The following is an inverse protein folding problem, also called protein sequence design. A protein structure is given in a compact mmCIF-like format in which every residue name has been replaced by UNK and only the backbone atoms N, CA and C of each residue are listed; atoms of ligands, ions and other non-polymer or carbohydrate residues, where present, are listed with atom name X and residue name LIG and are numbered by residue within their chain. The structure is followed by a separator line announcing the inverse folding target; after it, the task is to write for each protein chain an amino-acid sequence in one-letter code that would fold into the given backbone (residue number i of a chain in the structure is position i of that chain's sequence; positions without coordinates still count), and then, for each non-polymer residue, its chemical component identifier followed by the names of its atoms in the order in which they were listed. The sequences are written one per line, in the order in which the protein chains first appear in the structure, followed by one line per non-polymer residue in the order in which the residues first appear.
data_IF_296346133200
#
_entry.id   IF_296346133200
#
_cell.length_a   1.000
_cell.length_b   1.000
_cell.length_c   1.000
_cell.angle_alpha   90.00
_cell.angle_beta   90.00
_cell.angle_gamma   90.00
#
_symmetry.space_group_name_H-M   'P 1'
#
loop_
_entity.id
_entity.type
_entity.pdbx_description
1 polymer ?
#
# COMPACT_ATOMS: atom_id res chain seq x y z
N UNK A 1 42.83 -70.49 15.84
CA UNK A 1 42.25 -70.50 16.38
C UNK A 1 40.82 -69.11 16.59
N UNK A 2 39.71 -69.37 15.78
CA UNK A 2 39.28 -69.97 14.64
C UNK A 2 38.03 -69.26 14.39
N UNK A 3 38.02 -68.67 13.54
CA UNK A 3 36.83 -67.80 12.64
C UNK A 3 35.19 -69.33 12.66
N UNK A 4 34.49 -68.66 13.18
CA UNK A 4 32.93 -68.79 13.38
C UNK A 4 32.08 -67.94 13.06
N UNK A 5 31.89 -68.21 11.56
CA UNK A 5 30.78 -67.60 10.66
C UNK A 5 29.46 -68.14 11.01
N UNK A 6 28.85 -67.11 11.71
CA UNK A 6 27.32 -67.59 12.15
C UNK A 6 26.32 -67.49 10.59
N UNK A 7 25.75 -68.11 10.19
CA UNK A 7 24.65 -67.88 9.03
C UNK A 7 23.37 -67.36 9.90
N UNK A 8 22.96 -66.41 9.37
CA UNK A 8 21.68 -66.34 10.43
C UNK A 8 20.62 -66.34 9.02
N UNK A 9 19.77 -67.31 8.76
CA UNK A 9 18.60 -67.16 7.82
C UNK A 9 17.58 -66.42 7.89
N UNK A 10 17.77 -65.43 7.49
CA UNK A 10 16.50 -64.29 7.65
C UNK A 10 14.99 -65.13 6.78
N UNK A 11 14.68 -65.46 7.45
CA UNK A 11 13.22 -65.60 6.44
C UNK A 11 12.39 -64.72 6.49
N UNK A 12 12.35 -63.78 4.93
CA UNK A 12 11.78 -62.87 4.53
C UNK A 12 10.14 -63.44 4.35
N UNK A 13 9.23 -62.89 5.36
CA UNK A 13 8.08 -62.90 4.82
C UNK A 13 8.01 -61.86 4.21
N UNK A 14 7.58 -62.46 2.62
CA UNK A 14 7.01 -61.90 1.83
C UNK A 14 5.22 -60.74 2.37
N UNK A 15 5.25 -60.02 3.06
CA UNK A 15 4.42 -58.98 2.72
C UNK A 15 3.85 -59.09 1.50
N UNK A 16 2.94 -60.19 1.03
CA UNK A 16 1.96 -59.83 -0.47
C UNK A 16 1.57 -58.38 -0.28
N UNK A 17 2.31 -57.18 -0.71
CA UNK A 17 1.37 -55.70 -1.48
C UNK A 17 -0.07 -56.39 -1.83
N UNK A 18 -1.18 -56.44 -1.20
CA UNK A 18 -2.35 -56.68 -1.81
C UNK A 18 -2.38 -55.54 -3.13
N UNK A 19 -2.33 -56.22 -4.00
CA UNK A 19 -2.72 -55.86 -5.31
C UNK A 19 -3.63 -54.63 -5.13
N UNK A 20 -3.95 -53.46 -5.19
CA UNK A 20 -5.32 -52.61 -5.21
C UNK A 20 -5.72 -52.96 -6.27
N UNK A 21 -7.61 -53.29 -6.31
CA UNK A 21 -8.00 -53.19 -7.22
C UNK A 21 -7.46 -52.51 -8.40
N UNK A 22 -7.54 -52.85 -9.80
CA UNK A 22 -7.27 -51.78 -10.76
C UNK A 22 -8.27 -50.70 -11.13
N UNK A 23 -7.77 -49.16 -10.55
CA UNK A 23 -8.36 -48.15 -10.19
C UNK A 23 -9.02 -48.03 -11.63
N UNK A 24 -10.43 -47.90 -11.99
CA UNK A 24 -10.94 -47.18 -12.90
C UNK A 24 -10.68 -45.92 -13.13
N UNK A 25 -10.19 -45.14 -14.68
CA UNK A 25 -9.44 -44.30 -15.09
C UNK A 25 -10.82 -43.94 -15.96
N UNK A 26 -10.89 -42.53 -15.94
CA UNK A 26 -11.30 -41.82 -17.01
C UNK A 26 -10.82 -40.16 -16.94
N UNK A 27 -10.96 -39.90 -18.28
CA UNK A 27 -10.59 -38.56 -18.51
C UNK A 27 -11.92 -37.76 -17.49
N UNK A 28 -11.15 -36.59 -16.86
CA UNK A 28 -12.29 -35.45 -16.10
C UNK A 28 -11.52 -34.13 -16.45
N UNK A 29 -11.84 -33.45 -15.70
CA UNK A 29 -11.43 -31.80 -16.03
C UNK A 29 -10.87 -31.34 -14.57
N UNK A 30 -9.59 -31.63 -14.51
CA UNK A 30 -9.06 -31.11 -13.56
C UNK A 30 -9.39 -29.54 -13.12
N UNK A 31 -9.37 -28.87 -12.05
CA UNK A 31 -9.73 -27.39 -11.99
C UNK A 31 -9.04 -26.89 -12.03
N UNK A 32 -8.62 -25.40 -12.18
CA UNK A 32 -7.93 -24.38 -12.42
C UNK A 32 -7.22 -23.83 -11.08
N UNK A 33 -6.15 -24.18 -10.56
CA UNK A 33 -5.41 -23.41 -9.38
C UNK A 33 -5.15 -21.95 -9.81
N UNK A 34 -5.73 -20.96 -8.45
CA UNK A 34 -5.11 -20.06 -8.34
C UNK A 34 -4.51 -19.54 -7.21
N UNK A 35 -3.88 -18.20 -7.77
CA UNK A 35 -3.04 -17.77 -6.04
C UNK A 35 -3.25 -16.65 -5.89
N UNK A 36 -3.19 -15.93 -4.71
CA UNK A 36 -3.28 -14.41 -4.57
C UNK A 36 -2.10 -14.02 -4.45
N UNK A 37 -2.06 -13.18 -5.47
CA UNK A 37 -0.49 -12.42 -4.90
C UNK A 37 -0.70 -10.91 -4.88
N UNK A 38 0.24 -10.47 -3.50
CA UNK A 38 0.36 -8.64 -3.22
C UNK A 38 1.20 -8.19 -3.86
N UNK A 39 0.47 -6.79 -4.16
CA UNK A 39 1.31 -5.74 -5.11
C UNK A 39 1.51 -4.39 -4.65
N UNK A 40 2.18 -3.89 -3.96
CA UNK A 40 2.46 -2.32 -3.63
C UNK A 40 2.34 -1.45 -4.34
N UNK A 41 1.25 -0.58 -3.84
CA UNK A 41 1.34 0.63 -4.75
C UNK A 41 1.14 1.85 -4.28
N UNK A 42 2.39 3.20 -4.53
CA UNK A 42 2.47 4.29 -3.65
C UNK A 42 1.14 4.76 -4.10
N UNK A 43 0.63 5.75 -2.98
CA UNK A 43 -0.87 6.47 -2.74
C UNK A 43 -0.01 7.42 -2.37
N UNK A 44 1.10 7.75 -1.35
CA UNK A 44 1.61 9.34 -1.54
C UNK A 44 2.76 8.77 -1.82
N UNK A 45 3.78 9.62 -2.34
CA UNK A 45 5.34 9.86 -2.92
C UNK A 45 5.99 10.27 -1.84
N UNK A 46 7.06 9.73 -1.83
CA UNK A 46 7.80 10.52 -0.82
C UNK A 46 8.10 11.98 -1.19
N UNK A 47 8.45 12.96 -0.22
CA UNK A 47 8.11 14.36 -0.70
C UNK A 47 8.84 14.87 0.77
N UNK A 48 9.54 16.43 0.26
CA UNK A 48 9.91 17.12 1.31
C UNK A 48 9.05 18.05 2.12
N UNK A 49 8.81 18.13 3.20
CA UNK A 49 7.94 19.37 4.10
C UNK A 49 8.72 20.14 4.51
N UNK A 50 8.37 21.36 4.05
CA UNK A 50 9.60 22.74 4.60
C UNK A 50 8.59 23.22 5.98
N UNK A 51 9.52 23.07 7.03
CA UNK A 51 8.76 24.23 7.92
C UNK A 51 9.40 25.32 8.40
N UNK A 52 8.76 26.70 8.65
CA UNK A 52 9.10 27.82 9.04
C UNK A 52 9.68 28.04 10.24
N UNK A 53 10.37 28.39 11.03
CA UNK A 53 10.92 29.03 12.31
C UNK A 53 11.01 30.42 12.06
N UNK A 54 10.32 31.27 12.64
CA UNK A 54 10.33 33.15 12.69
C UNK A 54 11.16 33.00 13.58
N UNK A 55 11.93 34.64 13.36
CA UNK A 55 12.72 34.90 13.70
C UNK A 55 12.69 35.44 15.50
N UNK A 56 13.24 35.16 16.40
CA UNK A 56 12.86 35.96 17.50
C UNK A 56 13.74 37.07 17.90
N UNK A 57 12.84 38.50 18.21
CA UNK A 57 13.52 39.51 18.71
C UNK A 57 13.49 39.74 20.49
N UNK A 58 14.09 40.20 20.78
CA UNK A 58 14.23 40.66 22.29
C UNK A 58 14.33 42.10 22.14
N UNK A 59 13.70 42.91 23.51
CA UNK A 59 13.54 44.55 23.35
C UNK A 59 15.02 44.66 24.58
N UNK A 60 15.85 45.61 24.01
CA UNK A 60 16.48 46.13 25.18
C UNK A 60 16.56 47.43 24.85
N UNK A 61 16.80 47.92 26.49
CA UNK A 61 16.45 49.32 26.83
C UNK A 61 17.80 49.95 26.95
N UNK A 62 18.59 51.17 26.55
CA UNK A 62 19.32 52.06 26.88
C UNK A 62 19.31 53.20 27.20
N UNK A 63 20.39 53.50 27.85
CA UNK A 63 20.49 55.02 28.22
C UNK A 63 21.47 56.03 27.49
N UNK A 64 20.95 56.72 26.83
CA UNK A 64 22.01 57.87 25.66
C UNK A 64 21.98 58.88 25.90
N UNK A 65 23.29 59.28 26.28
CA UNK A 65 23.44 61.22 26.73
C UNK A 65 22.60 61.82 25.90
N UNK A 66 21.92 62.41 26.08
CA UNK A 66 21.09 64.09 25.25
C UNK A 66 22.03 65.14 25.35
N UNK A 67 22.58 65.05 26.55
CA UNK A 67 23.12 66.57 26.85
C UNK A 67 24.43 66.46 27.78
N UNK A 68 25.46 66.54 27.30
CA UNK A 68 27.29 66.45 27.70
C UNK A 68 27.48 67.89 28.03
N UNK A 69 28.82 67.84 28.88
CA UNK A 69 29.19 69.49 29.38
C UNK A 69 30.60 68.33 29.74
N UNK A 70 31.43 69.61 28.67
CA UNK A 70 32.94 69.18 28.62
C UNK A 70 33.71 70.56 29.03
N UNK A 71 34.63 70.69 29.76
CA UNK A 71 35.24 71.35 30.26
C UNK A 71 36.35 71.49 28.80
N UNK A 72 36.34 73.20 28.53
CA UNK A 72 37.38 73.22 27.56
C UNK A 72 37.72 74.87 27.38
N UNK A 73 39.08 74.85 28.10
CA UNK A 73 39.42 76.15 28.73
C UNK A 73 39.83 77.09 27.82
N UNK A 74 39.93 77.00 26.52
CA UNK A 74 39.76 77.49 25.57
C UNK A 74 39.02 78.85 25.15
N UNK A 75 37.45 78.30 25.36
CA UNK A 75 36.10 79.26 25.11
C UNK A 75 36.22 79.96 26.57
N UNK A 76 35.78 81.45 26.50
CA UNK A 76 35.82 82.43 26.94
C UNK A 76 34.21 82.39 28.00
N UNK A 77 32.99 81.50 27.31
CA UNK A 77 31.89 81.97 27.89
C UNK A 77 31.23 80.31 27.24
N UNK A 78 29.87 79.92 28.19
CA UNK A 78 29.70 78.61 27.56
C UNK A 78 28.95 78.62 25.84
N UNK A 79 29.22 77.77 24.97
CA UNK A 79 29.17 77.59 23.72
C UNK A 79 28.77 75.95 23.64
N UNK A 80 27.39 75.70 22.71
CA UNK A 80 26.50 74.34 22.87
C UNK A 80 27.17 74.17 20.99
N UNK A 81 27.88 72.46 20.97
CA UNK A 81 27.64 72.09 19.92
C UNK A 81 26.70 71.16 19.79
N UNK A 82 26.29 70.83 18.79
CA UNK A 82 25.44 69.43 18.19
C UNK A 82 26.26 68.50 17.38
N UNK A 83 26.08 66.77 18.00
CA UNK A 83 26.77 66.36 17.43
C UNK A 83 24.79 64.82 17.07
N UNK A 84 25.47 64.10 15.80
CA UNK A 84 24.23 63.97 15.39
C UNK A 84 24.69 62.23 15.53
N UNK A 85 23.90 61.19 16.24
CA UNK A 85 24.50 60.00 15.84
C UNK A 85 23.31 59.02 15.61
N UNK A 86 23.22 58.33 14.90
CA UNK A 86 22.12 57.51 13.81
C UNK A 86 22.45 55.72 14.89
N UNK A 87 21.18 55.90 15.28
CA UNK A 87 20.78 54.90 16.52
C UNK A 87 19.62 53.54 15.21
N UNK A 88 19.98 52.43 15.12
CA UNK A 88 19.10 51.37 14.53
C UNK A 88 18.25 50.69 15.98
N UNK A 89 16.88 51.45 15.75
CA UNK A 89 15.88 50.92 16.80
C UNK A 89 14.83 49.62 16.64
N UNK A 90 14.73 49.78 14.95
CA UNK A 90 14.23 48.45 14.65
C UNK A 90 15.51 47.88 13.34
N UNK A 91 15.40 46.55 13.84
CA UNK A 91 16.60 45.59 12.91
C UNK A 91 15.70 45.44 11.60
N UNK A 92 16.62 45.35 10.52
CA UNK A 92 16.08 44.35 9.21
C UNK A 92 15.27 43.18 9.61
N UNK A 93 14.09 43.08 9.01
CA UNK A 93 13.07 42.05 9.51
C UNK A 93 13.21 41.13 8.14
N UNK A 94 13.37 39.93 8.74
CA UNK A 94 13.49 39.17 7.64
C UNK A 94 11.65 38.56 7.78
N UNK A 95 10.98 37.86 6.91
CA UNK A 95 9.73 36.91 6.96
C UNK A 95 9.96 35.99 5.81
N UNK A 96 9.53 34.65 6.38
CA UNK A 96 9.31 33.55 5.03
C UNK A 96 8.07 33.18 5.01
N UNK A 97 7.77 33.32 3.99
CA UNK A 97 6.15 32.79 3.93
C UNK A 97 6.67 31.21 2.86
N UNK A 98 5.42 30.66 3.32
CA UNK A 98 5.32 29.18 2.79
C UNK A 98 4.09 29.03 2.35
N UNK A 99 4.31 28.85 0.78
CA UNK A 99 3.30 28.25 -0.05
C UNK A 99 3.42 26.79 -0.06
N UNK A 100 1.87 25.99 0.02
CA UNK A 100 1.65 24.98 0.07
C UNK A 100 2.26 24.03 -1.36
N UNK A 101 2.57 22.47 -1.32
CA UNK A 101 2.99 22.14 -2.39
C UNK A 101 1.05 21.46 -3.23
N UNK A 102 1.25 21.57 -4.25
CA UNK A 102 0.05 21.53 -4.97
C UNK A 102 0.05 19.84 -5.82
N UNK A 103 -1.26 19.22 -5.18
CA UNK A 103 -1.35 17.68 -5.65
C UNK A 103 -2.48 17.29 -6.23
N UNK A 104 -2.58 16.57 -7.40
CA UNK A 104 -3.23 16.32 -8.78
C UNK A 104 -3.84 15.03 -8.16
N UNK A 105 -5.22 14.79 -8.57
CA UNK A 105 -5.55 12.93 -8.31
C UNK A 105 -5.48 12.39 -9.68
N UNK A 106 -4.47 11.55 -9.65
CA UNK A 106 -3.88 10.52 -11.13
C UNK A 106 -5.05 9.36 -10.60
N UNK A 107 -6.18 8.74 -11.23
CA UNK A 107 -6.80 7.42 -11.55
C UNK A 107 -5.89 6.33 -12.39
N UNK A 108 -5.89 5.63 -12.50
CA UNK A 108 -5.50 4.16 -12.82
C UNK A 108 -6.51 2.57 -12.85
N UNK A 109 -5.92 1.93 -13.97
CA UNK A 109 -6.92 0.87 -13.80
C UNK A 109 -5.92 -0.26 -14.00
N UNK A 110 -5.98 -1.08 -12.88
CA UNK A 110 -4.69 -2.00 -11.83
C UNK A 110 -5.73 -3.45 -12.38
N UNK A 111 -4.95 -3.95 -12.97
CA UNK A 111 -5.27 -5.48 -12.99
C UNK A 111 -5.29 -6.83 -12.10
N UNK A 112 -6.80 -7.16 -11.42
CA UNK A 112 -6.59 -7.66 -10.35
C UNK A 112 -7.10 -8.96 -10.76
N UNK A 113 -7.45 -8.99 -11.69
CA UNK A 113 -7.71 -10.77 -12.46
C UNK A 113 -7.30 -10.70 -13.84
N UNK A 114 -6.73 -11.39 -14.00
CA UNK A 114 -6.18 -12.24 -15.87
C UNK A 114 -7.57 -12.16 -16.84
N UNK A 115 -7.49 -12.20 -17.93
CA UNK A 115 -8.41 -12.43 -18.47
C UNK A 115 -8.13 -13.88 -18.85
N UNK A 116 -8.81 -15.02 -18.41
CA UNK A 116 -8.79 -16.67 -18.40
C UNK A 116 -9.78 -17.30 -18.66
N UNK A 117 -9.72 -18.37 -19.16
CA UNK A 117 -10.73 -19.94 -19.21
C UNK A 117 -10.75 -20.46 -18.16
N UNK A 118 -12.74 -20.47 -17.83
CA UNK A 118 -12.85 -21.52 -17.02
C UNK A 118 -13.92 -21.90 -17.75
N UNK A 119 -14.53 -23.30 -16.92
CA UNK A 119 -14.95 -24.04 -17.62
C UNK A 119 -16.44 -24.40 -16.84
N UNK A 120 -16.98 -24.20 -17.61
CA UNK A 120 -18.91 -24.16 -17.38
C UNK A 120 -19.88 -25.74 -17.37
N UNK A 121 -20.75 -26.18 -16.79
CA UNK A 121 -21.40 -27.18 -17.28
C UNK A 121 -22.16 -26.44 -18.43
N UNK A 122 -22.32 -27.82 -19.59
CA UNK A 122 -23.63 -27.04 -20.04
C UNK A 122 -24.39 -28.30 -20.59
N UNK A 123 -25.60 -28.02 -21.16
CA UNK A 123 -26.70 -29.02 -21.02
C UNK A 123 -26.93 -29.19 -23.05
N UNK A 124 -25.80 -28.37 -23.61
CA UNK A 124 -26.18 -27.78 -25.13
C UNK A 124 -24.48 -27.84 -25.89
N UNK A 125 -25.03 -27.61 -27.30
CA UNK A 125 -23.24 -27.38 -27.75
C UNK A 125 -22.51 -26.35 -27.01
N UNK A 126 -21.47 -26.59 -27.56
CA UNK A 126 -20.58 -25.57 -26.89
C UNK A 126 -19.85 -24.33 -28.15
N UNK A 127 -19.85 -23.56 -27.52
CA UNK A 127 -18.79 -22.59 -28.40
C UNK A 127 -17.81 -22.30 -28.30
N UNK A 128 -17.24 -23.40 -29.23
CA UNK A 128 -15.62 -23.53 -29.09
C UNK A 128 -15.30 -22.17 -29.35
N UNK A 129 -15.10 -21.21 -30.04
CA UNK A 129 -14.88 -20.21 -31.35
C UNK A 129 -13.61 -19.67 -30.12
N UNK A 130 -12.33 -19.25 -30.71
CA UNK A 130 -11.50 -18.62 -29.81
C UNK A 130 -11.22 -19.51 -28.76
N UNK A 131 -11.03 -21.04 -28.86
CA UNK A 131 -10.66 -22.07 -27.80
C UNK A 131 -9.86 -22.87 -28.94
N UNK A 132 -8.66 -23.31 -28.28
CA UNK A 132 -7.41 -24.32 -28.76
C UNK A 132 -7.37 -25.53 -28.09
N UNK A 133 -8.76 -26.25 -28.29
CA UNK A 133 -9.03 -27.85 -28.01
C UNK A 133 -8.43 -28.33 -29.34
N UNK A 134 -8.08 -29.83 -29.17
CA UNK A 134 -7.59 -30.60 -30.26
C UNK A 134 -9.18 -31.32 -30.49
N UNK A 135 -9.11 -32.21 -31.77
CA UNK A 135 -10.30 -32.79 -31.90
C UNK A 135 -10.49 -33.81 -30.85
N UNK A 136 -9.41 -34.49 -29.53
CA UNK A 136 -10.04 -35.43 -28.71
C UNK A 136 -10.43 -34.89 -27.42
N UNK A 137 -9.69 -33.76 -27.07
CA UNK A 137 -10.26 -32.45 -26.01
C UNK A 137 -11.82 -32.13 -26.59
N UNK A 138 -11.96 -31.75 -27.64
CA UNK A 138 -13.50 -31.70 -27.96
C UNK A 138 -14.18 -32.61 -27.62
N UNK A 139 -13.60 -33.53 -28.26
CA UNK A 139 -14.48 -35.07 -28.12
C UNK A 139 -15.05 -35.06 -26.42
N UNK A 140 -14.08 -35.16 -25.42
CA UNK A 140 -14.28 -35.14 -24.16
C UNK A 140 -14.91 -34.47 -23.48
N UNK A 141 -14.93 -32.96 -24.15
CA UNK A 141 -15.53 -31.97 -23.36
C UNK A 141 -17.47 -31.94 -23.99
N UNK A 142 -17.44 -32.46 -24.80
CA UNK A 142 -19.01 -33.03 -25.32
C UNK A 142 -19.66 -34.04 -24.39
N UNK A 143 -18.67 -35.36 -24.54
CA UNK A 143 -19.01 -35.91 -23.14
C UNK A 143 -19.00 -36.02 -21.60
N UNK A 144 -18.34 -34.79 -21.28
CA UNK A 144 -18.16 -34.34 -19.82
C UNK A 144 -19.50 -33.28 -19.94
N UNK A 145 -19.95 -32.62 -21.09
CA UNK A 145 -21.05 -31.64 -20.93
C UNK A 145 -20.32 -30.54 -20.21
N UNK A 146 -19.46 -30.12 -20.66
CA UNK A 146 -18.59 -28.71 -20.06
C UNK A 146 -18.41 -27.92 -20.94
N UNK A 147 -18.00 -26.86 -21.18
CA UNK A 147 -17.37 -25.49 -21.85
C UNK A 147 -16.69 -24.76 -22.04
N UNK A 148 -15.80 -24.76 -22.31
CA UNK A 148 -14.59 -23.55 -21.94
C UNK A 148 -15.10 -22.47 -22.27
N UNK A 149 -15.41 -21.15 -21.17
CA UNK A 149 -15.80 -19.71 -21.19
C UNK A 149 -14.81 -18.65 -21.03
N UNK A 150 -14.72 -17.87 -21.65
CA UNK A 150 -13.91 -16.95 -21.67
C UNK A 150 -14.40 -15.89 -20.59
N UNK A 151 -13.42 -15.88 -19.35
CA UNK A 151 -13.69 -14.72 -18.60
C UNK A 151 -13.00 -13.71 -19.01
N UNK A 152 -13.70 -12.12 -18.81
CA UNK A 152 -12.72 -10.86 -19.15
C UNK A 152 -12.30 -11.00 -18.28
N UNK A 153 -11.12 -9.71 -18.23
CA UNK A 153 -10.12 -9.44 -17.61
C UNK A 153 -10.71 -8.66 -16.16
N UNK A 154 -10.91 -8.55 -15.07
CA UNK A 154 -11.47 -7.45 -14.03
C UNK A 154 -10.60 -6.63 -13.74
N UNK A 155 -10.49 -5.27 -13.68
CA UNK A 155 -9.79 -4.13 -12.68
C UNK A 155 -10.69 -3.49 -12.17
N UNK A 156 -9.49 -2.84 -11.17
CA UNK A 156 -9.57 -2.40 -10.17
C UNK A 156 -9.45 -0.48 -10.41
N UNK A 157 -9.99 0.08 -10.11
CA UNK A 157 -9.77 1.64 -10.19
C UNK A 157 -8.62 2.22 -8.87
N UNK A 158 -7.81 2.65 -8.76
CA UNK A 158 -7.40 3.37 -7.86
C UNK A 158 -6.84 4.48 -8.00
N UNK A 159 -6.74 5.53 -6.74
CA UNK A 159 -6.34 7.00 -6.97
C UNK A 159 -5.00 7.17 -6.53
N UNK A 160 -4.80 7.66 -6.91
CA UNK A 160 -2.86 8.32 -5.77
C UNK A 160 -2.82 9.76 -6.30
N UNK A 161 -2.20 10.51 -5.44
CA UNK A 161 -1.87 11.71 -5.65
C UNK A 161 -0.60 11.96 -6.07
N UNK A 162 -0.66 12.77 -7.47
CA UNK A 162 0.65 12.89 -8.06
C UNK A 162 1.14 14.79 -7.37
N UNK A 163 2.08 14.69 -7.03
CA UNK A 163 2.57 16.57 -6.71
C UNK A 163 3.20 16.62 -8.00
N UNK A 164 2.23 18.36 -8.17
CA UNK A 164 2.07 18.63 -9.72
C UNK A 164 2.99 19.80 -9.67
N UNK A 165 3.16 20.58 -7.74
CA UNK A 165 4.22 21.47 -7.63
C UNK A 165 5.01 21.14 -6.12
N UNK A 166 5.61 21.57 -6.10
CA UNK A 166 6.68 21.21 -4.80
C UNK A 166 5.92 22.73 -3.82
N UNK A 167 6.42 22.31 -2.78
CA UNK A 167 6.50 23.77 -1.62
C UNK A 167 7.25 24.47 -1.95
N UNK A 168 7.18 25.77 -2.08
CA UNK A 168 7.99 26.88 -2.23
C UNK A 168 8.19 27.58 -1.19
N UNK A 169 9.06 28.17 -0.83
CA UNK A 169 9.37 29.43 -0.11
C UNK A 169 9.43 30.89 -1.00
N UNK A 170 8.89 32.21 -0.31
CA UNK A 170 9.26 33.34 -0.31
C UNK A 170 10.03 34.08 0.69
N UNK A 171 10.87 34.96 0.46
CA UNK A 171 11.48 35.66 1.44
C UNK A 171 11.27 37.26 1.19
N UNK A 172 10.60 37.97 2.15
CA UNK A 172 10.28 39.12 2.10
C UNK A 172 11.36 40.09 3.04
N UNK A 173 11.76 40.88 2.89
CA UNK A 173 12.59 42.39 3.35
C UNK A 173 11.81 43.33 3.96
N UNK A 174 11.90 43.68 5.23
CA UNK A 174 11.35 44.82 5.78
C UNK A 174 12.98 45.43 6.51
N UNK A 175 12.97 46.61 5.34
CA UNK A 175 14.68 47.48 5.71
C UNK A 175 14.74 47.69 7.26
N UNK A 176 15.42 47.82 8.16
CA UNK A 176 16.01 48.67 9.53
C UNK A 176 15.16 49.67 9.41
N UNK A 177 14.75 50.14 10.73
CA UNK A 177 14.40 51.84 10.76
C UNK A 177 15.63 52.38 11.84
N UNK A 178 16.02 53.43 11.61
CA UNK A 178 16.61 54.69 12.58
C UNK A 178 15.97 55.59 12.83
N UNK A 179 16.54 56.10 14.31
CA UNK A 179 16.47 57.42 14.73
C UNK A 179 17.90 57.87 14.97
N UNK A 180 17.81 59.29 14.43
CA UNK A 180 18.61 59.92 14.48
C UNK A 180 18.73 61.01 16.11
N UNK A 181 19.70 60.77 16.94
CA UNK A 181 19.96 61.12 18.28
C UNK A 181 20.68 62.67 18.08
N UNK A 182 20.45 63.79 18.45
CA UNK A 182 20.95 64.67 18.49
C UNK A 182 21.57 65.02 20.22
N UNK A 183 23.17 65.29 20.40
CA UNK A 183 23.49 65.17 21.63
C UNK A 183 24.23 66.85 21.67
N UNK A 184 23.41 67.59 22.82
CA UNK A 184 23.90 68.90 22.65
C UNK A 184 25.31 68.50 23.88
N UNK A 185 26.58 69.26 23.27
CA UNK A 185 28.01 69.34 23.94
C UNK A 185 28.39 70.90 24.44
N UNK A 186 27.86 71.08 25.64
CA UNK A 186 27.73 72.00 26.14
C UNK A 186 29.35 72.77 26.67
N UNK A 187 30.41 73.10 26.09
CA UNK A 187 31.44 73.74 26.42
C UNK A 187 31.68 75.02 27.20
N UNK A 188 32.29 74.28 28.50
CA UNK A 188 32.61 75.55 29.62
C UNK A 188 34.01 75.44 29.83
N UNK A 189 34.39 76.94 30.39
CA UNK A 189 35.70 77.52 30.41
C UNK A 189 36.49 76.86 32.02
N UNK A 190 35.50 75.73 33.02
CA UNK A 190 36.30 75.56 34.19
C UNK A 190 35.57 74.50 34.65
N UNK A 191 35.66 74.11 35.67
CA UNK A 191 35.05 72.96 36.19
C UNK A 191 33.82 73.60 37.53
N UNK A 192 33.25 74.63 38.17
CA UNK A 192 32.66 74.93 38.55
C UNK A 192 31.37 75.58 37.61
N UNK A 193 31.91 76.41 36.78
CA UNK A 193 30.37 76.34 35.46
C UNK A 193 30.24 74.71 35.28
N UNK A 194 30.94 73.94 34.57
CA UNK A 194 30.38 72.52 34.28
C UNK A 194 29.47 71.82 35.41
N UNK A 195 29.88 72.30 36.82
CA UNK A 195 29.18 71.55 38.15
C UNK A 195 27.76 72.14 38.20
N UNK A 196 27.32 73.73 37.77
CA UNK A 196 26.14 73.87 37.22
C UNK A 196 25.38 73.47 36.18
N UNK A 197 25.65 72.65 35.62
CA UNK A 197 24.52 71.61 33.98
C UNK A 197 25.26 69.66 34.28
N UNK A 198 23.92 69.50 34.21
CA UNK A 198 23.76 67.81 35.11
C UNK A 198 23.44 67.61 33.53
N UNK A 199 24.30 66.31 33.30
CA UNK A 199 24.13 65.16 31.98
C UNK A 199 22.62 65.49 31.93
N UNK A 200 22.15 64.90 30.72
CA UNK A 200 20.50 64.45 30.35
C UNK A 200 21.15 63.09 29.71
N UNK A 201 20.43 62.23 30.18
CA UNK A 201 20.08 60.97 29.59
C UNK A 201 18.74 60.97 29.29
N UNK A 202 18.42 60.02 27.90
CA UNK A 202 17.27 59.80 27.23
C UNK A 202 17.04 57.93 27.37
N UNK A 203 16.55 57.36 27.52
CA UNK A 203 15.97 56.02 27.87
C UNK A 203 15.38 55.61 26.20
N UNK A 204 15.85 55.15 25.44
CA UNK A 204 15.88 54.58 24.15
C UNK A 204 14.97 52.80 24.85
N UNK A 205 14.11 52.66 23.74
CA UNK A 205 13.85 51.47 22.97
C UNK A 205 14.05 50.59 21.77
N UNK A 206 15.11 49.88 22.07
CA UNK A 206 15.62 49.19 20.37
C UNK A 206 15.43 47.84 20.60
N UNK A 207 14.89 47.09 19.27
CA UNK A 207 14.57 45.80 19.00
C UNK A 207 15.93 45.19 18.67
N UNK A 208 16.30 43.74 19.16
CA UNK A 208 17.83 43.41 18.92
C UNK A 208 17.55 42.22 18.47
N UNK A 209 17.84 41.60 17.16
CA UNK A 209 17.60 40.25 16.52
C UNK A 209 18.23 39.20 17.58
N UNK A 210 18.02 38.04 17.74
CA UNK A 210 18.25 36.85 18.84
C UNK A 210 18.37 35.99 17.82
N UNK A 211 17.79 35.50 17.57
CA UNK A 211 17.98 34.57 16.56
C UNK A 211 17.17 34.86 14.64
N UNK A 212 17.92 34.37 13.94
CA UNK A 212 17.04 34.67 12.45
C UNK A 212 16.66 33.80 11.87
N UNK A 213 15.24 33.99 11.37
CA UNK A 213 14.20 33.28 10.53
C UNK A 213 15.25 31.81 10.05
N UNK A 214 14.47 30.92 9.87
CA UNK A 214 15.15 29.36 9.85
C UNK A 214 14.27 28.45 8.62
N UNK A 215 14.39 27.99 7.85
CA UNK A 215 14.06 26.36 7.22
C UNK A 215 14.43 25.40 7.89
N UNK A 216 13.50 24.44 7.95
CA UNK A 216 13.67 23.02 8.08
C UNK A 216 13.08 22.04 7.03
N UNK A 217 14.04 21.31 6.82
CA UNK A 217 13.48 19.99 5.91
C UNK A 217 13.17 18.87 6.56
N UNK A 218 11.63 18.65 6.07
CA UNK A 218 11.21 16.88 6.87
C UNK A 218 11.01 16.14 5.58
N UNK A 219 11.21 15.19 5.60
CA UNK A 219 11.13 13.90 4.43
C UNK A 219 10.50 13.31 5.01
N UNK A 220 9.39 12.79 4.43
CA UNK A 220 8.09 12.39 4.44
C UNK A 220 8.06 10.90 3.87
N UNK A 221 7.80 9.70 4.55
CA UNK A 221 8.20 8.80 3.71
C UNK A 221 7.34 8.04 2.49
N UNK A 222 7.07 7.73 1.55
CA UNK A 222 6.21 7.05 0.68
C UNK A 222 5.42 6.38 1.67
N UNK A 223 4.00 6.56 1.21
CA UNK A 223 2.97 5.91 1.89
C UNK A 223 2.47 4.78 1.06
N UNK A 224 2.26 3.42 1.19
CA UNK A 224 2.13 2.14 -0.11
C UNK A 224 1.06 1.53 0.44
N UNK A 225 0.15 1.32 -0.15
CA UNK A 225 -0.95 0.52 -0.05
C UNK A 225 -0.67 -1.04 -0.72
N UNK A 226 -1.10 -2.04 -0.08
CA UNK A 226 -1.31 -3.21 -0.82
C UNK A 226 -2.95 -4.00 -1.45
N UNK A 227 -2.41 -4.12 -3.03
CA UNK A 227 -3.02 -5.00 -3.80
C UNK A 227 -3.36 -6.21 -3.93
N UNK A 228 -3.96 -7.13 -3.58
CA UNK A 228 -4.12 -8.45 -3.73
C UNK A 228 -5.10 -8.82 -5.46
N UNK A 229 -3.93 -9.01 -6.57
CA UNK A 229 -4.39 -10.18 -7.17
C UNK A 229 -4.62 -11.90 -7.65
N UNK A 230 -5.50 -11.65 -8.29
CA UNK A 230 -5.68 -13.24 -8.43
C UNK A 230 -5.35 -14.10 -9.60
N UNK A 231 -4.62 -14.94 -9.21
CA UNK A 231 -3.77 -15.03 -10.77
C UNK A 231 -3.73 -16.79 -11.19
N UNK A 232 -4.37 -17.32 -11.93
CA UNK A 232 -4.28 -18.60 -12.25
C UNK A 232 -2.65 -19.03 -13.00
N UNK A 233 -2.26 -19.69 -11.97
CA UNK A 233 -0.90 -20.56 -11.99
C UNK A 233 -1.21 -21.93 -12.45
N UNK A 234 -2.13 -22.22 -12.54
CA UNK A 234 -2.10 -23.80 -13.60
C UNK A 234 -3.51 -23.74 -14.12
N UNK A 235 -3.72 -23.53 -15.49
CA UNK A 235 -5.19 -23.85 -16.01
C UNK A 235 -5.74 -24.73 -15.94
N UNK A 236 -7.05 -24.99 -15.52
CA UNK A 236 -8.00 -26.05 -15.88
C UNK A 236 -7.53 -27.21 -17.13
N UNK A 237 -7.31 -28.29 -16.82
CA UNK A 237 -6.97 -28.66 -17.85
C UNK A 237 -7.76 -30.31 -17.29
N UNK A 238 -7.47 -31.18 -19.13
CA UNK A 238 -8.22 -32.51 -19.40
C UNK A 238 -6.70 -33.49 -18.83
N UNK A 239 -7.12 -34.21 -17.48
CA UNK A 239 -6.50 -35.43 -17.58
C UNK A 239 -7.00 -36.59 -17.10
N UNK A 240 -6.43 -37.84 -16.77
CA UNK A 240 -6.32 -39.31 -17.35
C UNK A 240 -6.74 -39.40 -15.41
N UNK A 241 -7.77 -39.69 -14.65
CA UNK A 241 -7.74 -39.59 -13.15
C UNK A 241 -8.73 -40.58 -12.73
N UNK A 242 -8.60 -41.22 -11.49
CA UNK A 242 -8.84 -42.66 -10.71
C UNK A 242 -10.58 -42.04 -10.69
N UNK A 243 -11.00 -42.69 -11.03
CA UNK A 243 -12.54 -42.84 -10.77
C UNK A 243 -13.30 -43.95 -10.48
N UNK A 244 -14.77 -43.56 -9.55
CA UNK A 244 -15.19 -44.79 -9.27
C UNK A 244 -16.25 -45.96 -10.25
N UNK A 245 -15.67 -46.85 -9.71
CA UNK A 245 -15.69 -48.06 -11.23
C UNK A 245 -17.49 -48.06 -11.32
N UNK A 246 -18.07 -48.16 -12.82
CA UNK A 246 -19.21 -48.44 -13.10
C UNK A 246 -19.87 -50.05 -11.90
N UNK A 247 -18.49 -50.92 -11.72
CA UNK A 247 -19.13 -52.28 -10.65
C UNK A 247 -19.62 -52.09 -9.52
N UNK A 248 -19.24 -50.58 -8.85
CA UNK A 248 -19.04 -49.44 -7.77
C UNK A 248 -20.44 -48.87 -7.52
N UNK A 249 -20.61 -48.46 -9.00
CA UNK A 249 -22.18 -47.68 -8.81
C UNK A 249 -23.45 -48.92 -8.29
N UNK A 250 -23.68 -48.82 -7.29
CA UNK A 250 -24.57 -49.55 -6.68
C UNK A 250 -25.65 -48.36 -6.70
N UNK A 251 -27.28 -48.98 -6.68
CA UNK A 251 -28.12 -48.07 -6.74
C UNK A 251 -28.07 -47.23 -5.17
N UNK A 252 -27.43 -47.96 -3.72
CA UNK A 252 -27.00 -47.74 -2.63
C UNK A 252 -26.77 -46.53 -2.74
N UNK A 253 -25.37 -46.35 -3.40
CA UNK A 253 -24.24 -45.19 -3.82
C UNK A 253 -24.99 -44.31 -4.19
N UNK A 254 -26.03 -44.76 -5.21
CA UNK A 254 -26.33 -43.46 -5.71
C UNK A 254 -27.94 -42.66 -5.06
N UNK A 255 -28.02 -43.48 -4.25
CA UNK A 255 -29.51 -42.74 -3.46
C UNK A 255 -28.91 -42.32 -2.57
N UNK A 256 -27.35 -42.79 -1.67
CA UNK A 256 -26.62 -41.99 -1.15
C UNK A 256 -26.29 -40.65 -1.99
N UNK A 257 -25.59 -40.54 -2.89
CA UNK A 257 -25.02 -39.45 -3.71
C UNK A 257 -26.03 -38.73 -4.07
N UNK A 258 -27.72 -38.96 -4.55
CA UNK A 258 -28.69 -37.86 -4.39
C UNK A 258 -29.03 -37.21 -3.21
N UNK A 259 -28.94 -38.08 -1.90
CA UNK A 259 -29.62 -37.22 -0.86
C UNK A 259 -28.80 -36.67 -0.33
N UNK A 260 -26.85 -36.67 -0.72
CA UNK A 260 -26.14 -35.64 -0.04
C UNK A 260 -26.08 -34.68 -1.05
N UNK A 261 -26.40 -34.62 -2.80
CA UNK A 261 -26.84 -33.53 -3.68
C UNK A 261 -27.93 -32.67 -2.65
N UNK A 262 -29.09 -33.39 -2.43
CA UNK A 262 -30.15 -32.58 -2.32
C UNK A 262 -30.09 -31.75 -0.81
N UNK A 263 -28.83 -32.20 0.17
CA UNK A 263 -28.58 -31.93 1.28
C UNK A 263 -27.28 -30.46 1.05
N UNK A 264 -27.19 -30.69 -0.30
CA UNK A 264 -26.10 -29.35 -0.21
C UNK A 264 -27.01 -28.33 -1.40
N UNK A 265 -28.03 -28.58 -1.46
CA UNK A 265 -29.24 -27.80 -2.05
C UNK A 265 -29.32 -27.74 -3.93
N UNK A 266 -29.01 -29.05 -4.19
CA UNK A 266 -29.71 -29.56 -5.35
C UNK A 266 -30.87 -30.47 -5.79
N UNK A 267 -31.35 -29.91 -6.40
CA UNK A 267 -32.78 -31.08 -6.80
C UNK A 267 -32.48 -32.21 -7.63
N UNK A 268 -32.74 -33.63 -7.41
CA UNK A 268 -32.32 -34.65 -7.76
C UNK A 268 -33.68 -35.26 -6.93
N UNK A 269 -33.79 -36.37 -8.12
CA UNK A 269 -34.82 -37.71 -7.70
C UNK A 269 -34.41 -38.67 -6.73
N UNK A 270 -34.72 -39.02 -5.64
CA UNK A 270 -34.06 -40.48 -5.02
C UNK A 270 -34.64 -41.42 -5.08
N UNK A 271 -34.10 -41.89 -6.56
CA UNK A 271 -34.34 -42.97 -6.98
C UNK A 271 -33.64 -44.11 -7.02
N UNK A 272 -32.48 -43.91 -6.31
CA UNK A 272 -31.36 -44.65 -6.82
C UNK A 272 -30.80 -44.63 -8.27
N UNK A 273 -30.99 -44.16 -9.23
CA UNK A 273 -30.32 -44.27 -10.52
C UNK A 273 -29.83 -42.96 -10.75
N UNK A 274 -28.42 -42.95 -11.51
CA UNK A 274 -27.43 -42.03 -11.60
C UNK A 274 -27.75 -41.57 -13.37
N UNK A 275 -29.37 -40.75 -13.54
CA UNK A 275 -29.50 -40.39 -14.19
C UNK A 275 -29.02 -38.98 -15.26
N UNK A 276 -29.45 -38.40 -15.74
CA UNK A 276 -29.04 -36.81 -16.09
C UNK A 276 -29.33 -35.84 -15.41
N UNK A 277 -30.64 -35.85 -14.67
CA UNK A 277 -30.58 -34.73 -13.07
C UNK A 277 -29.55 -34.97 -12.69
N UNK A 278 -29.34 -36.31 -11.97
CA UNK A 278 -28.13 -36.62 -11.21
C UNK A 278 -26.90 -35.96 -11.70
N UNK A 279 -26.36 -36.76 -12.87
CA UNK A 279 -25.00 -35.99 -12.98
C UNK A 279 -25.14 -34.68 -13.62
N UNK A 280 -26.27 -33.46 -13.68
CA UNK A 280 -25.98 -32.49 -14.02
C UNK A 280 -25.77 -31.95 -12.99
N UNK A 281 -26.12 -32.26 -11.93
CA UNK A 281 -26.45 -31.80 -10.36
C UNK A 281 -25.03 -31.93 -9.93
N UNK A 282 -24.60 -33.29 -9.92
CA UNK A 282 -23.16 -33.79 -9.44
C UNK A 282 -21.78 -32.76 -9.76
N UNK A 283 -22.35 -32.44 -11.15
CA UNK A 283 -21.32 -31.81 -12.35
C UNK A 283 -21.58 -30.18 -11.43
N UNK A 284 -22.64 -29.60 -11.45
CA UNK A 284 -23.09 -28.33 -10.47
C UNK A 284 -21.87 -28.27 -9.70
N UNK A 285 -22.50 -29.55 -8.47
CA UNK A 285 -21.27 -29.26 -7.22
C UNK A 285 -19.96 -29.42 -7.61
N UNK A 286 -19.39 -30.67 -8.71
CA UNK A 286 -18.01 -30.75 -8.67
C UNK A 286 -17.83 -29.04 -8.78
N UNK A 287 -18.40 -29.01 -10.12
CA UNK A 287 -18.06 -27.28 -10.42
C UNK A 287 -18.05 -25.92 -9.71
N UNK A 288 -18.85 -26.16 -8.49
CA UNK A 288 -18.95 -25.34 -7.30
C UNK A 288 -17.80 -25.48 -6.38
N UNK A 289 -17.36 -26.43 -6.05
CA UNK A 289 -16.78 -26.72 -4.99
C UNK A 289 -15.35 -27.02 -5.71
N UNK A 290 -14.91 -26.78 -6.53
CA UNK A 290 -13.73 -27.21 -7.58
C UNK A 290 -13.18 -27.92 -7.36
N UNK A 291 -13.77 -29.05 -7.65
CA UNK A 291 -13.21 -30.72 -7.73
C UNK A 291 -13.12 -31.38 -9.29
N UNK A 292 -12.34 -32.45 -9.44
CA UNK A 292 -12.59 -32.51 -10.65
C UNK A 292 -14.23 -33.31 -11.64
N UNK A 293 -14.12 -32.11 -12.72
CA UNK A 293 -15.38 -32.62 -13.10
C UNK A 293 -15.47 -33.24 -14.10
N UNK A 294 -16.87 -33.56 -14.35
CA UNK A 294 -17.73 -34.96 -15.07
C UNK A 294 -17.81 -36.22 -15.10
N UNK A 295 -16.99 -36.68 -14.29
CA UNK A 295 -17.36 -38.24 -13.72
C UNK A 295 -17.47 -38.04 -12.33
N UNK A 296 -17.64 -39.43 -11.64
CA UNK A 296 -18.30 -39.58 -10.08
C UNK A 296 -16.68 -39.96 -9.76
N UNK A 297 -15.69 -39.12 -9.20
CA UNK A 297 -14.78 -39.29 -7.96
C UNK A 297 -14.78 -39.73 -6.84
N UNK A 298 -13.68 -40.37 -6.53
CA UNK A 298 -13.42 -40.51 -4.94
C UNK A 298 -13.50 -39.20 -4.32
N UNK A 299 -13.29 -38.49 -4.81
CA UNK A 299 -12.87 -36.58 -4.63
C UNK A 299 -14.38 -36.41 -3.99
N UNK A 300 -15.02 -36.84 -5.14
CA UNK A 300 -16.63 -36.19 -4.94
C UNK A 300 -17.47 -36.77 -4.16
N UNK A 301 -17.55 -38.24 -3.81
CA UNK A 301 -17.60 -38.85 -2.91
C UNK A 301 -17.32 -38.33 -1.59
N UNK A 302 -16.16 -38.01 -1.13
CA UNK A 302 -15.38 -37.82 0.26
C UNK A 302 -16.02 -36.59 0.18
N UNK A 303 -16.45 -35.61 -0.59
CA UNK A 303 -16.33 -34.08 -0.19
C UNK A 303 -18.25 -34.10 0.16
N UNK A 304 -18.60 -35.30 -0.38
CA UNK A 304 -20.48 -34.63 -0.35
C UNK A 304 -20.74 -35.65 1.00
N UNK A 305 -19.85 -36.41 1.50
CA UNK A 305 -19.77 -37.52 2.73
C UNK A 305 -20.50 -38.42 2.59
N UNK A 306 -20.20 -39.17 1.06
CA UNK A 306 -21.24 -40.31 0.67
C UNK A 306 -20.41 -41.86 0.70
N UNK A 307 -20.11 -42.64 1.57
CA UNK A 307 -19.51 -44.04 1.87
C UNK A 307 -18.96 -44.60 0.45
N UNK A 308 -17.94 -45.21 0.69
CA UNK A 308 -17.35 -45.55 -0.42
C UNK A 308 -16.56 -46.57 -0.07
N UNK A 309 -16.06 -47.48 -0.74
CA UNK A 309 -15.19 -48.93 -0.26
C UNK A 309 -13.86 -48.62 -0.85
#
# INVERSE_FOLDING_TARGET
MGLAIFACALAGVAFAQQARPPACVAKVLVPEVTMVITEQISEIPEHIEVRVIPAVYETVTEQILVRDVVIDEAVSAPVSETVTERIEITPQQTEIELFPAEYETRTEQILIKPAHVTWQVSDGPCDLEGHTLNAEEASVVQELGICPVMMPAKYRTETRRALVRKQRVETSLTPSVYEDISTEVVKVPSAEAAADVDPLYETIVRQRLVTPPRQEAVTVPAAYKTVEKQVVVQPAHISEQEVVCDSEITPEIVLSLQRALQKAGYTVADDGVLGQDTLRAMKAYQQQNRLMLGRLTSETLVSLGVPHN
#
